data_IF_907900861738
#
_entry.id   IF_907900861738
#
_cell.length_a   1.000
_cell.length_b   1.000
_cell.length_c   1.000
_cell.angle_alpha   90.00
_cell.angle_beta   90.00
_cell.angle_gamma   90.00
#
_symmetry.space_group_name_H-M   'P 1'
#
loop_
_entity.id
_entity.type
_entity.pdbx_description
1 polymer ?
#
# COMPACT_ATOMS: atom_id res chain seq x y z
N UNK A 1 10.72 1.37 -11.41
CA UNK A 1 9.84 0.48 -11.61
C UNK A 1 9.62 -0.68 -12.65
N UNK A 2 10.11 0.12 -14.09
CA UNK A 2 10.21 -0.78 -15.11
C UNK A 2 10.81 -2.27 -14.78
N UNK A 3 12.22 -1.80 -14.34
CA UNK A 3 13.51 -2.96 -13.91
C UNK A 3 12.56 -4.39 -13.41
N UNK A 4 12.63 -3.25 -12.01
CA UNK A 4 11.70 -4.22 -11.17
C UNK A 4 10.31 -5.28 -11.53
N UNK A 5 9.63 -4.75 -12.52
CA UNK A 5 8.49 -5.77 -12.92
C UNK A 5 9.11 -6.68 -13.94
N UNK A 6 10.17 -6.31 -14.80
CA UNK A 6 11.62 -7.02 -15.78
C UNK A 6 11.58 -8.76 -15.12
N UNK A 7 12.02 -8.01 -13.49
CA UNK A 7 12.65 -9.17 -12.72
C UNK A 7 11.41 -9.73 -12.48
N UNK A 8 10.02 -9.50 -11.97
CA UNK A 8 9.16 -10.73 -11.31
C UNK A 8 8.86 -11.03 -12.69
N UNK A 9 8.95 -10.91 -13.75
CA UNK A 9 8.52 -11.38 -14.82
C UNK A 9 9.20 -12.75 -15.53
N UNK A 10 10.32 -12.64 -15.03
CA UNK A 10 11.45 -13.46 -15.18
C UNK A 10 12.03 -14.56 -13.95
N UNK A 11 10.70 -14.44 -12.57
CA UNK A 11 11.37 -15.27 -12.23
C UNK A 11 12.45 -15.64 -11.06
N UNK A 12 13.39 -14.02 -11.05
CA UNK A 12 14.80 -14.20 -10.70
C UNK A 12 14.53 -13.33 -9.50
N UNK A 13 14.82 -13.80 -8.11
CA UNK A 13 14.74 -13.37 -7.26
C UNK A 13 15.46 -12.40 -6.79
N UNK A 14 16.87 -13.01 -7.20
CA UNK A 14 18.01 -11.60 -6.95
C UNK A 14 18.18 -10.44 -7.56
N UNK A 15 17.72 -10.82 -8.97
CA UNK A 15 17.45 -8.93 -9.51
C UNK A 15 16.34 -8.63 -9.13
N UNK A 16 15.13 -9.46 -8.49
CA UNK A 16 14.21 -8.53 -8.26
C UNK A 16 14.18 -8.05 -6.52
N UNK A 17 15.47 -8.68 -5.51
CA UNK A 17 15.94 -8.05 -4.79
C UNK A 17 16.77 -6.71 -5.01
N UNK A 18 17.49 -6.82 -5.67
CA UNK A 18 18.61 -5.55 -6.19
C UNK A 18 18.01 -4.63 -6.71
N UNK A 19 16.85 -5.07 -7.65
CA UNK A 19 16.30 -4.04 -8.20
C UNK A 19 15.46 -2.97 -7.10
N UNK A 20 14.50 -3.85 -6.27
CA UNK A 20 14.38 -3.23 -4.78
C UNK A 20 14.95 -2.42 -3.87
N UNK A 21 16.25 -3.43 -3.63
CA UNK A 21 16.89 -2.25 -3.34
C UNK A 21 17.26 -0.95 -4.33
N UNK A 22 17.31 -1.00 -5.06
CA UNK A 22 17.81 0.78 -5.69
C UNK A 22 16.75 1.23 -5.77
N UNK A 23 15.49 0.75 -5.96
CA UNK A 23 14.12 2.11 -5.89
C UNK A 23 14.26 2.25 -4.04
N UNK A 24 14.73 1.40 -3.13
CA UNK A 24 14.10 2.14 -2.16
C UNK A 24 15.38 3.22 -1.73
N UNK A 25 16.60 2.84 -2.20
CA UNK A 25 17.70 4.15 -2.48
C UNK A 25 17.31 5.44 -2.91
N UNK A 26 16.31 5.25 -3.99
CA UNK A 26 16.21 6.32 -4.64
C UNK A 26 15.38 6.89 -3.94
N UNK A 27 14.34 6.30 -3.59
CA UNK A 27 13.29 6.56 -2.34
C UNK A 27 13.97 7.76 -1.01
N UNK A 28 14.84 6.67 -0.30
CA UNK A 28 15.77 7.51 0.76
C UNK A 28 16.44 8.61 0.28
N UNK A 29 16.97 8.96 -0.82
CA UNK A 29 17.72 10.16 -1.53
C UNK A 29 16.07 11.47 -1.38
N UNK A 30 15.67 11.31 -2.16
CA UNK A 30 14.13 12.12 -2.60
C UNK A 30 14.06 12.45 -1.36
N UNK A 31 13.58 11.77 0.00
CA UNK A 31 13.48 12.16 1.48
C UNK A 31 14.11 12.98 1.61
N UNK A 32 15.47 12.60 1.97
CA UNK A 32 16.98 13.38 2.12
C UNK A 32 16.96 14.69 1.53
N UNK A 33 16.59 14.95 -0.24
CA UNK A 33 16.83 16.34 0.04
C UNK A 33 15.19 17.15 -0.51
N UNK A 34 14.10 16.72 0.31
CA UNK A 34 12.87 17.32 0.44
C UNK A 34 12.78 17.49 2.47
N UNK A 35 13.88 17.30 2.89
CA UNK A 35 14.22 17.31 4.05
C UNK A 35 13.25 16.52 4.88
N UNK A 36 12.60 15.38 4.63
CA UNK A 36 12.01 14.70 4.92
C UNK A 36 12.30 12.89 5.68
N UNK A 37 12.10 12.56 6.61
CA UNK A 37 12.30 11.17 7.39
C UNK A 37 11.93 10.10 6.65
N UNK A 38 12.13 9.56 6.21
CA UNK A 38 12.08 8.41 5.45
C UNK A 38 11.35 7.28 5.94
N UNK A 39 11.87 6.96 7.60
CA UNK A 39 11.14 6.03 8.91
C UNK A 39 9.97 6.66 8.97
N UNK A 40 10.03 8.08 9.49
CA UNK A 40 8.50 8.65 9.29
C UNK A 40 7.54 8.88 8.66
N UNK A 41 7.71 8.73 7.00
CA UNK A 41 7.25 8.77 6.53
C UNK A 41 6.18 7.38 6.08
N UNK A 42 7.30 6.52 6.29
CA UNK A 42 6.89 5.20 6.44
C UNK A 42 6.27 4.52 7.28
N UNK A 43 6.19 5.06 8.42
CA UNK A 43 5.45 4.78 9.37
C UNK A 43 3.68 5.13 9.34
N UNK A 44 3.85 6.50 8.65
CA UNK A 44 2.72 7.28 8.55
C UNK A 44 2.24 6.35 7.34
N UNK A 45 2.53 5.82 6.39
CA UNK A 45 1.94 5.00 5.10
C UNK A 45 1.72 4.05 5.76
N UNK A 46 2.33 2.86 6.75
CA UNK A 46 1.86 1.87 7.64
C UNK A 46 0.91 2.23 8.61
N UNK A 47 0.49 3.19 9.18
CA UNK A 47 -0.63 3.36 10.04
C UNK A 47 -1.87 4.06 8.87
N UNK A 48 -1.78 4.56 7.84
CA UNK A 48 -3.07 4.84 6.88
C UNK A 48 -3.53 3.17 6.34
N UNK A 49 -2.62 2.62 6.23
CA UNK A 49 -3.07 1.20 5.57
C UNK A 49 -3.61 0.53 6.35
N UNK A 50 -3.12 0.77 7.54
CA UNK A 50 -3.82 -0.37 8.74
C UNK A 50 -5.49 -0.15 8.93
N UNK A 51 -5.84 1.76 9.09
CA UNK A 51 -6.98 2.13 8.94
C UNK A 51 -7.64 1.67 7.91
N UNK A 52 -7.18 1.96 6.85
CA UNK A 52 -7.89 1.16 5.34
C UNK A 52 -8.60 -0.09 5.87
N UNK A 53 -7.35 -0.64 5.88
CA UNK A 53 -7.58 -2.63 6.15
C UNK A 53 -9.08 -2.44 7.17
N UNK A 54 -8.76 -2.07 8.26
CA UNK A 54 -9.30 -2.45 9.02
C UNK A 54 -11.08 -2.09 9.36
N UNK A 55 -11.23 -0.80 7.84
CA UNK A 55 -12.11 -0.17 7.09
C UNK A 55 -12.40 -1.02 6.33
N UNK A 56 -12.04 -1.40 5.54
CA UNK A 56 -12.61 -2.47 4.21
C UNK A 56 -12.77 -3.82 4.96
N UNK A 57 -12.21 -4.17 6.44
CA UNK A 57 -12.64 -5.74 6.91
C UNK A 57 -13.96 -5.08 7.69
N UNK A 58 -14.20 -4.19 8.41
CA UNK A 58 -15.59 -3.93 8.85
C UNK A 58 -16.45 -3.72 7.76
N UNK A 59 -16.45 -3.16 6.29
CA UNK A 59 -17.42 -2.95 5.49
C UNK A 59 -18.09 -4.27 5.07
N UNK A 60 -16.89 -5.40 4.96
CA UNK A 60 -17.35 -6.75 4.71
C UNK A 60 -18.13 -7.23 5.42
N UNK A 61 -17.62 -7.62 6.72
CA UNK A 61 -18.44 -8.46 7.53
C UNK A 61 -19.39 -7.60 7.73
N UNK A 62 -19.99 -6.70 7.79
CA UNK A 62 -21.28 -5.60 7.45
C UNK A 62 -21.88 -6.24 6.37
N UNK A 63 -21.45 -6.55 5.35
CA UNK A 63 -21.95 -7.41 4.17
C UNK A 63 -22.24 -8.83 4.31
N UNK A 64 -21.64 -9.37 5.14
CA UNK A 64 -21.96 -10.99 5.46
C UNK A 64 -21.13 -11.66 4.73
N UNK A 65 -19.88 -11.34 4.83
CA UNK A 65 -18.56 -11.75 4.33
C UNK A 65 -16.83 -11.24 4.62
N UNK A 66 -16.40 -11.69 3.98
CA UNK A 66 -15.06 -11.40 4.88
C UNK A 66 -13.64 -10.85 3.67
N UNK A 67 -12.85 -10.63 3.93
CA UNK A 67 -11.46 -10.69 3.30
C UNK A 67 -11.10 -11.53 2.48
N UNK A 68 -11.46 -13.14 3.16
CA UNK A 68 -11.01 -14.19 3.05
C UNK A 68 -11.76 -14.66 1.72
N UNK A 69 -13.01 -14.36 1.98
CA UNK A 69 -14.01 -15.35 0.90
C UNK A 69 -14.64 -14.38 0.06
N UNK A 70 -14.29 -12.60 0.04
CA UNK A 70 -15.17 -11.98 -1.01
C UNK A 70 -14.43 -12.14 -2.18
N UNK A 71 -15.57 -11.93 -3.01
CA UNK A 71 -14.73 -11.82 -4.81
C UNK A 71 -13.66 -10.63 -4.87
N UNK A 72 -12.65 -10.36 -5.92
CA UNK A 72 -11.84 -9.71 -5.67
C UNK A 72 -12.43 -8.13 -6.30
N UNK A 73 -13.40 -8.45 -7.21
CA UNK A 73 -14.09 -7.14 -7.11
C UNK A 73 -14.80 -6.45 -6.00
N UNK A 74 -15.18 -7.25 -5.18
CA UNK A 74 -15.84 -6.54 -4.13
C UNK A 74 -15.33 -6.00 -3.25
N UNK A 75 -13.73 -6.75 -2.67
CA UNK A 75 -12.36 -6.48 -2.09
C UNK A 75 -11.75 -5.01 -2.71
N UNK A 76 -11.89 -4.95 -4.19
CA UNK A 76 -11.77 -3.84 -4.83
C UNK A 76 -12.65 -2.60 -4.27
N UNK A 77 -13.67 -2.43 -4.21
CA UNK A 77 -14.73 -1.75 -3.90
C UNK A 77 -15.18 -1.47 -2.67
N UNK A 78 -14.75 -2.14 -1.67
CA UNK A 78 -14.73 -2.30 -0.31
C UNK A 78 -13.47 -1.37 0.26
N UNK A 79 -12.13 -1.65 -0.73
CA UNK A 79 -11.01 -0.65 -0.39
C UNK A 79 -11.10 0.74 -0.34
N UNK A 80 -11.77 0.79 -1.77
CA UNK A 80 -12.33 1.93 -2.83
C UNK A 80 -12.85 2.92 -1.31
N UNK A 81 -13.86 2.40 -0.79
CA UNK A 81 -14.79 2.99 0.10
C UNK A 81 -14.06 3.70 1.16
N UNK A 82 -13.34 2.26 2.22
CA UNK A 82 -12.22 2.61 3.05
C UNK A 82 -11.47 3.69 2.75
N UNK A 83 -11.35 4.07 1.85
CA UNK A 83 -9.60 5.19 1.16
C UNK A 83 -10.75 6.44 1.07
N UNK A 84 -11.82 6.49 0.77
CA UNK A 84 -12.69 7.83 0.68
C UNK A 84 -13.57 8.21 1.89
N UNK A 85 -13.62 7.21 2.80
CA UNK A 85 -14.14 7.22 4.23
C UNK A 85 -12.50 8.15 4.89
N UNK A 86 -12.16 7.59 4.80
CA UNK A 86 -10.54 8.56 5.75
C UNK A 86 -10.00 9.42 5.37
N UNK A 87 -10.01 9.57 3.77
CA UNK A 87 -10.19 11.15 3.05
C UNK A 87 -11.33 11.98 3.42
N UNK A 88 -12.44 11.69 3.95
CA UNK A 88 -13.48 12.33 4.06
C UNK A 88 -13.06 12.85 5.96
N UNK A 89 -12.80 11.96 6.50
CA UNK A 89 -12.71 12.17 7.81
C UNK A 89 -11.27 13.41 7.93
N UNK A 90 -10.86 13.27 7.11
CA UNK A 90 -9.49 13.76 7.53
C UNK A 90 -9.57 15.20 6.92
N UNK A 91 -10.14 15.77 5.85
CA UNK A 91 -11.02 17.20 5.54
C UNK A 91 -11.91 17.58 6.16
N UNK A 92 -11.23 18.92 7.04
CA UNK A 92 -12.20 19.50 7.82
C UNK A 92 -13.45 19.97 6.82
#
# INVERSE_FOLDING_TARGET
>A
MRETAEALAEGDAARVREELGDVLFSLVNVARLSEIDAEDALQGAIEKFRRRFAGMEADLVARGTSVGQAPQDELERSWETAKRQERDTREP
#
